data_IF_552955049778
#
_entry.id   IF_552955049778
#
_cell.length_a   1.000
_cell.length_b   1.000
_cell.length_c   1.000
_cell.angle_alpha   90.00
_cell.angle_beta   90.00
_cell.angle_gamma   90.00
#
_symmetry.space_group_name_H-M   'P 1'
#
loop_
_entity.id
_entity.type
_entity.pdbx_description
1 polymer ?
#
# COMPACT_ATOMS: atom_id res chain seq x y z
N UNK A 1 -33.75 -28.49 -18.31
CA UNK A 1 -32.39 -28.20 -18.49
C UNK A 1 -31.47 -28.58 -17.81
N UNK A 2 -30.09 -29.09 -18.21
CA UNK A 2 -29.42 -30.04 -17.94
C UNK A 2 -28.86 -29.39 -17.32
N UNK A 3 -28.79 -29.52 -15.61
CA UNK A 3 -27.39 -29.42 -14.46
C UNK A 3 -26.14 -29.41 -14.87
N UNK A 4 -25.52 -27.95 -15.19
CA UNK A 4 -23.87 -27.85 -15.60
C UNK A 4 -23.18 -28.77 -14.52
N UNK A 5 -22.23 -29.63 -14.65
CA UNK A 5 -21.55 -30.37 -13.79
C UNK A 5 -20.10 -29.91 -14.07
N UNK A 6 -19.71 -29.14 -15.38
CA UNK A 6 -18.42 -28.96 -15.59
C UNK A 6 -17.83 -27.59 -15.94
N UNK A 7 -17.14 -26.44 -15.07
CA UNK A 7 -17.16 -25.14 -15.03
C UNK A 7 -15.70 -24.92 -15.29
N UNK A 8 -15.42 -23.25 -16.23
CA UNK A 8 -14.17 -23.43 -16.01
C UNK A 8 -14.61 -21.56 -14.92
N UNK A 9 -12.97 -21.29 -14.81
CA UNK A 9 -13.38 -19.72 -13.50
C UNK A 9 -12.78 -18.73 -14.89
N UNK A 10 -13.57 -17.77 -14.90
CA UNK A 10 -13.44 -16.62 -15.67
C UNK A 10 -11.87 -15.44 -15.58
N UNK A 11 -12.50 -15.17 -14.12
CA UNK A 11 -12.30 -14.05 -13.40
C UNK A 11 -11.00 -14.14 -12.34
N UNK A 12 -10.39 -13.57 -11.71
CA UNK A 12 -10.20 -13.27 -10.42
C UNK A 12 -11.34 -12.49 -9.15
N UNK A 13 -12.28 -12.09 -9.77
CA UNK A 13 -13.17 -11.87 -8.86
C UNK A 13 -13.16 -11.18 -7.85
N UNK A 14 -13.94 -10.55 -7.11
CA UNK A 14 -13.78 -9.69 -6.15
C UNK A 14 -13.94 -10.54 -4.44
N UNK A 15 -12.83 -9.77 -3.57
CA UNK A 15 -12.88 -10.38 -2.30
C UNK A 15 -13.29 -9.34 -1.26
N UNK A 16 -14.07 -9.94 -0.54
CA UNK A 16 -14.46 -9.07 0.24
C UNK A 16 -14.42 -9.59 1.66
N UNK A 17 -13.46 -8.84 2.90
CA UNK A 17 -13.47 -9.23 4.28
C UNK A 17 -14.42 -8.70 5.12
N UNK A 18 -14.69 -9.85 6.10
CA UNK A 18 -15.76 -9.49 6.80
C UNK A 18 -15.00 -10.06 8.69
N UNK A 19 -14.68 -8.87 9.47
CA UNK A 19 -14.79 -8.79 11.13
C UNK A 19 -15.38 -9.91 11.86
N UNK A 20 -14.57 -11.03 11.90
CA UNK A 20 -15.71 -12.31 12.47
C UNK A 20 -16.03 -11.96 13.77
N UNK A 21 -15.88 -10.85 14.61
CA UNK A 21 -16.52 -10.47 15.65
C UNK A 21 -18.12 -9.92 15.40
N UNK A 22 -17.41 -8.91 14.72
CA UNK A 22 -18.89 -8.44 14.34
C UNK A 22 -20.37 -8.40 13.18
N UNK A 23 -18.94 -9.43 12.21
CA UNK A 23 -19.87 -9.78 10.70
C UNK A 23 -19.85 -8.79 9.54
N UNK A 24 -19.61 -7.15 10.16
CA UNK A 24 -19.58 -6.49 9.21
C UNK A 24 -18.19 -6.35 8.28
N UNK A 25 -18.52 -6.39 6.92
CA UNK A 25 -17.25 -6.22 5.89
C UNK A 25 -16.43 -5.04 6.31
N UNK A 26 -14.71 -4.89 5.96
CA UNK A 26 -13.93 -4.40 6.59
C UNK A 26 -13.58 -3.62 5.12
N UNK A 27 -13.18 -4.28 4.17
CA UNK A 27 -12.50 -3.89 3.23
C UNK A 27 -13.25 -5.16 1.68
N UNK A 28 -12.80 -4.44 0.79
CA UNK A 28 -13.22 -5.24 -0.85
C UNK A 28 -12.04 -4.91 -1.48
N UNK A 29 -11.67 -5.48 -2.31
CA UNK A 29 -10.83 -5.76 -2.87
C UNK A 29 -11.88 -6.41 -4.70
N UNK A 30 -11.88 -4.88 -5.58
CA UNK A 30 -12.40 -5.05 -6.40
C UNK A 30 -11.61 -5.20 -7.61
N UNK A 31 -10.50 -5.07 -7.90
CA UNK A 31 -9.16 -4.70 -9.06
C UNK A 31 -8.77 -6.28 -8.62
N UNK A 32 -8.69 -7.59 -8.38
CA UNK A 32 -8.09 -8.81 -7.95
C UNK A 32 -7.46 -8.75 -9.70
N UNK A 33 -6.08 -8.80 -9.60
CA UNK A 33 -5.11 -9.15 -10.76
C UNK A 33 -5.09 -11.05 -10.39
N UNK A 34 -5.21 -11.43 -9.48
CA UNK A 34 -5.10 -13.45 -9.63
C UNK A 34 -5.95 -13.50 -7.78
N UNK A 35 -6.23 -14.38 -8.38
CA UNK A 35 -6.69 -15.03 -6.90
C UNK A 35 -6.87 -16.99 -7.16
N UNK A 36 -6.23 -17.09 -6.48
CA UNK A 36 -5.63 -18.71 -6.46
C UNK A 36 -6.03 -19.28 -4.31
N UNK A 37 -6.36 -20.66 -5.02
CA UNK A 37 -6.57 -21.57 -3.55
C UNK A 37 -5.53 -22.68 -3.71
N UNK A 38 -4.49 -22.85 -3.05
CA UNK A 38 -3.92 -23.98 -2.85
C UNK A 38 -4.51 -25.16 -1.45
N UNK A 39 -4.45 -26.04 -1.95
CA UNK A 39 -4.76 -27.02 -0.62
C UNK A 39 -3.19 -28.29 -0.42
N UNK A 40 -2.82 -28.61 0.67
CA UNK A 40 -1.60 -29.54 0.90
C UNK A 40 -2.35 -30.42 2.02
N UNK A 41 -1.73 -31.34 2.12
CA UNK A 41 -1.45 -32.31 2.56
C UNK A 41 -1.09 -33.49 2.93
N UNK A 42 -0.56 -34.41 4.09
CA UNK A 42 0.18 -35.24 4.06
C UNK A 42 -0.79 -36.83 4.27
N UNK A 43 -0.12 -37.57 3.80
CA UNK A 43 -0.74 -38.86 4.08
C UNK A 43 0.87 -39.88 4.37
N UNK A 44 -0.10 -40.59 5.07
CA UNK A 44 1.25 -41.46 5.62
C UNK A 44 0.45 -42.95 5.74
N UNK A 45 1.21 -44.17 5.39
CA UNK A 45 0.99 -45.34 5.19
C UNK A 45 1.57 -46.54 6.01
N UNK A 46 0.73 -46.95 6.82
CA UNK A 46 1.06 -48.49 7.27
C UNK A 46 0.99 -49.49 5.96
N UNK A 47 2.34 -49.74 6.04
CA UNK A 47 2.71 -50.74 5.44
C UNK A 47 3.46 -52.84 6.26
N UNK A 48 3.45 -53.65 5.41
CA UNK A 48 3.42 -54.42 6.11
C UNK A 48 3.48 -55.93 4.95
N UNK A 49 3.97 -56.91 5.21
CA UNK A 49 3.77 -58.60 4.57
C UNK A 49 4.80 -58.33 3.43
N UNK A 50 5.22 -59.22 2.45
CA UNK A 50 5.79 -59.56 1.56
C UNK A 50 5.74 -58.82 0.80
N UNK A 51 7.12 -57.85 0.64
CA UNK A 51 7.29 -56.67 -0.31
C UNK A 51 7.17 -55.36 -0.01
N UNK A 52 6.59 -55.08 1.24
CA UNK A 52 6.33 -53.84 2.08
C UNK A 52 5.32 -53.09 1.23
N UNK A 53 4.27 -53.71 1.22
CA UNK A 53 3.09 -53.03 0.47
C UNK A 53 2.66 -51.75 1.35
N UNK A 54 1.63 -50.66 0.90
CA UNK A 54 0.87 -49.77 1.41
C UNK A 54 -0.33 -50.47 1.55
N UNK A 55 -0.79 -50.70 3.14
CA UNK A 55 -2.01 -51.45 3.35
C UNK A 55 -3.14 -50.62 3.57
N UNK A 56 -3.05 -48.99 4.37
CA UNK A 56 -3.91 -48.39 4.96
C UNK A 56 -3.07 -46.95 5.21
N UNK A 57 -3.77 -45.93 4.68
CA UNK A 57 -3.31 -44.43 4.27
C UNK A 57 -4.41 -43.66 5.30
N UNK A 58 -3.63 -42.85 6.00
CA UNK A 58 -3.98 -41.54 7.32
C UNK A 58 -3.57 -40.50 6.48
N UNK A 59 -4.82 -39.81 5.97
CA UNK A 59 -4.13 -38.43 5.86
C UNK A 59 -4.62 -37.12 7.01
N UNK A 60 -3.25 -36.41 7.60
CA UNK A 60 -3.03 -35.59 7.83
C UNK A 60 -2.61 -34.09 7.42
N UNK A 61 -2.60 -32.63 8.61
CA UNK A 61 -2.05 -31.87 7.86
C UNK A 61 -2.33 -31.11 6.69
N UNK A 62 -3.76 -31.22 6.48
CA UNK A 62 -4.50 -30.69 5.62
C UNK A 62 -4.61 -28.82 5.60
N UNK A 63 -3.81 -28.46 4.97
CA UNK A 63 -4.06 -26.84 4.88
C UNK A 63 -4.23 -25.93 3.49
N UNK A 64 -5.06 -24.83 3.90
CA UNK A 64 -5.41 -24.68 2.65
C UNK A 64 -5.29 -22.84 2.54
N UNK A 65 -4.14 -22.45 1.72
CA UNK A 65 -4.03 -21.23 1.69
C UNK A 65 -4.75 -20.85 0.48
N UNK A 66 -4.91 -19.13 0.77
CA UNK A 66 -5.52 -18.46 -0.04
C UNK A 66 -4.41 -17.01 -0.94
N UNK A 67 -4.30 -17.20 -2.17
CA UNK A 67 -3.16 -15.98 -2.70
C UNK A 67 -4.09 -14.81 -3.48
N UNK A 68 -3.90 -13.51 -2.69
CA UNK A 68 -4.54 -12.59 -3.71
C UNK A 68 -4.09 -11.19 -4.01
N UNK A 69 -3.90 -11.02 -5.66
CA UNK A 69 -2.97 -9.97 -5.25
C UNK A 69 -4.01 -8.83 -6.31
N UNK A 70 -4.08 -7.52 -5.39
CA UNK A 70 -4.98 -6.49 -5.66
C UNK A 70 -4.12 -5.24 -6.91
N UNK A 71 -4.91 -4.86 -7.56
CA UNK A 71 -4.15 -3.83 -8.40
C UNK A 71 -3.59 -2.21 -7.49
N UNK A 72 -4.84 -2.14 -6.81
CA UNK A 72 -4.98 -1.14 -6.16
C UNK A 72 -5.29 -1.51 -4.76
N UNK A 73 -4.63 -0.59 -3.59
CA UNK A 73 -4.66 -0.77 -2.25
C UNK A 73 -5.50 0.09 -1.63
N UNK A 74 -6.19 -0.09 -0.91
CA UNK A 74 -7.11 1.10 0.31
C UNK A 74 -6.01 1.21 1.23
N UNK A 75 -6.32 2.16 2.19
CA UNK A 75 -5.70 2.34 3.94
C UNK A 75 -6.12 1.37 4.67
N UNK A 76 -7.47 0.82 4.15
CA UNK A 76 -8.14 -0.29 5.48
C UNK A 76 -7.36 -1.45 4.57
N UNK A 77 -6.82 -1.88 4.13
CA UNK A 77 -6.54 -3.04 3.41
C UNK A 77 -5.28 -3.18 4.44
N UNK A 78 -4.35 -2.08 4.42
CA UNK A 78 -2.70 -1.91 5.08
C UNK A 78 -3.18 -1.95 5.99
N UNK A 79 -4.19 -0.96 6.81
CA UNK A 79 -4.23 -1.68 7.95
C UNK A 79 -4.95 -2.81 8.93
N UNK A 80 -5.56 -3.62 7.26
CA UNK A 80 -5.86 -5.20 8.09
C UNK A 80 -4.61 -6.03 7.93
N UNK A 81 -3.66 -5.62 7.05
CA UNK A 81 -2.60 -6.51 6.51
C UNK A 81 -1.34 -6.52 7.76
N UNK A 82 -1.15 -5.03 8.67
CA UNK A 82 -0.40 -4.84 9.22
C UNK A 82 -0.93 -4.82 10.82
N UNK A 83 -2.38 -5.02 10.68
CA UNK A 83 -2.90 -5.23 12.29
C UNK A 83 -3.23 -4.09 13.25
N UNK A 84 -2.64 -3.06 12.47
CA UNK A 84 -2.73 -1.70 13.28
C UNK A 84 -3.77 -1.00 12.59
N UNK A 85 -4.33 0.52 13.39
CA UNK A 85 -5.57 0.69 13.85
C UNK A 85 -5.28 2.35 12.68
N UNK A 86 -6.47 2.66 11.98
CA UNK A 86 -6.16 3.82 10.98
C UNK A 86 -6.79 4.85 11.93
N UNK A 87 -5.49 6.12 12.17
CA UNK A 87 -5.51 7.15 12.63
C UNK A 87 -5.84 8.61 11.69
N UNK A 88 -7.03 9.15 12.13
CA UNK A 88 -7.49 10.43 11.48
C UNK A 88 -6.54 11.46 11.88
N UNK A 89 -5.77 12.48 11.30
CA UNK A 89 -5.18 13.67 11.87
C UNK A 89 -4.45 14.09 11.12
N UNK A 90 -3.97 15.87 11.56
CA UNK A 90 -3.09 16.51 10.67
C UNK A 90 -1.58 15.74 10.94
N UNK A 91 -0.66 15.28 9.96
CA UNK A 91 0.37 15.18 10.26
C UNK A 91 1.13 16.29 9.49
N UNK A 92 2.72 16.35 10.07
CA UNK A 92 3.80 16.78 9.42
C UNK A 92 4.22 15.78 8.31
N UNK A 93 4.52 16.36 6.38
CA UNK A 93 4.98 15.53 5.89
C UNK A 93 5.86 16.79 4.86
N UNK A 94 7.10 16.22 4.80
CA UNK A 94 8.45 16.52 3.79
C UNK A 94 7.77 16.59 2.32
N UNK A 95 8.05 17.96 1.95
CA UNK A 95 7.59 18.45 0.75
C UNK A 95 8.68 19.14 0.32
N UNK A 96 9.85 18.66 -1.07
CA UNK A 96 10.47 19.36 -2.18
C UNK A 96 9.55 19.72 -2.66
N UNK A 97 10.12 21.45 -3.69
CA UNK A 97 9.63 21.82 -4.31
C UNK A 97 10.86 22.62 -5.40
N UNK A 98 10.92 22.51 -6.54
CA UNK A 98 11.82 23.19 -7.45
C UNK A 98 10.88 24.41 -7.46
N UNK A 99 11.92 25.34 -7.13
CA UNK A 99 11.44 26.78 -7.71
C UNK A 99 12.31 27.90 -8.32
N UNK A 100 12.11 28.58 -9.48
CA UNK A 100 13.10 29.55 -10.14
C UNK A 100 12.82 30.78 -9.59
N UNK A 101 13.71 31.77 -8.95
CA UNK A 101 14.31 32.91 -9.13
C UNK A 101 13.52 33.77 -9.69
N UNK A 102 12.61 34.61 -9.51
CA UNK A 102 11.96 36.06 -10.10
C UNK A 102 12.15 37.28 -9.04
N UNK A 103 12.76 37.84 -9.34
CA UNK A 103 13.16 39.69 -8.71
C UNK A 103 13.63 38.93 -7.43
N UNK A 104 14.40 38.37 -7.16
CA UNK A 104 15.65 37.77 -6.22
C UNK A 104 14.59 36.85 -5.13
N UNK A 105 13.21 36.30 -5.73
CA UNK A 105 12.03 35.63 -4.91
C UNK A 105 11.61 34.52 -5.38
N UNK A 106 11.25 33.41 -4.50
CA UNK A 106 10.70 32.43 -4.81
C UNK A 106 9.13 32.35 -4.11
N UNK A 107 8.15 31.60 -4.75
CA UNK A 107 6.86 31.43 -3.74
C UNK A 107 7.04 29.90 -3.49
N UNK A 108 6.96 29.39 -2.35
CA UNK A 108 6.03 27.98 -2.40
C UNK A 108 4.55 28.09 -2.59
N UNK A 109 4.47 26.47 -2.84
CA UNK A 109 2.75 26.47 -3.47
C UNK A 109 1.80 26.24 -1.92
N UNK A 110 2.86 25.90 -0.86
CA UNK A 110 1.96 25.42 0.36
C UNK A 110 3.43 26.62 1.37
N UNK A 111 2.31 26.88 2.72
CA UNK A 111 2.96 27.36 3.57
C UNK A 111 4.02 26.70 4.35
N UNK A 112 5.57 26.73 4.88
CA UNK A 112 6.12 25.72 5.43
C UNK A 112 5.44 25.69 6.77
N UNK A 113 5.65 24.93 7.87
CA UNK A 113 5.30 24.80 9.07
C UNK A 113 6.94 24.10 9.85
N UNK A 114 7.14 25.72 10.35
CA UNK A 114 8.12 25.36 10.97
C UNK A 114 9.78 26.19 10.14
N UNK A 115 10.68 25.27 10.60
CA UNK A 115 11.77 26.15 9.68
C UNK A 115 11.49 24.81 8.30
N UNK A 116 12.14 26.04 7.18
CA UNK A 116 12.51 25.04 6.37
C UNK A 116 13.70 23.91 6.84
N UNK A 117 14.02 22.56 5.84
CA UNK A 117 14.86 21.87 6.04
C UNK A 117 15.83 22.11 5.27
N UNK A 118 16.50 21.98 4.03
CA UNK A 118 17.09 22.92 3.15
C UNK A 118 17.14 23.81 2.04
N UNK A 119 17.91 24.51 1.82
CA UNK A 119 17.92 24.80 0.67
C UNK A 119 18.84 25.49 -0.78
N UNK A 120 18.65 24.19 -1.62
CA UNK A 120 19.78 23.77 -2.34
C UNK A 120 19.77 24.50 -3.72
N UNK A 121 20.88 25.09 -4.50
CA UNK A 121 20.95 25.71 -5.65
C UNK A 121 20.83 24.10 -6.40
N UNK A 122 20.04 24.51 -7.65
CA UNK A 122 20.42 23.18 -9.12
C UNK A 122 21.11 23.42 -9.68
N UNK A 123 21.81 22.28 -9.45
CA UNK A 123 22.83 21.78 -10.63
C UNK A 123 22.18 21.54 -12.09
N UNK A 124 22.75 21.74 -13.63
CA UNK A 124 22.30 21.76 -14.96
C UNK A 124 21.93 20.50 -14.94
N UNK A 125 22.81 19.24 -14.11
CA UNK A 125 21.79 17.70 -14.04
C UNK A 125 21.13 17.49 -13.36
N UNK A 126 20.42 18.63 -12.99
CA UNK A 126 19.30 18.40 -11.73
C UNK A 126 19.61 17.83 -10.73
N UNK A 127 20.84 17.94 -10.04
CA UNK A 127 21.46 17.33 -8.76
C UNK A 127 21.29 18.90 -7.78
N UNK A 128 21.16 18.27 -6.67
CA UNK A 128 21.62 19.53 -5.36
C UNK A 128 22.88 19.96 -5.40
N UNK A 129 23.05 21.08 -5.82
CA UNK A 129 24.25 22.09 -5.80
C UNK A 129 24.41 22.39 -4.53
N UNK A 130 24.65 24.38 -4.28
CA UNK A 130 25.49 24.34 -3.25
C UNK A 130 23.95 24.65 -2.36
N UNK A 131 23.97 24.68 -1.01
CA UNK A 131 23.51 25.10 0.03
C UNK A 131 23.67 26.28 0.44
N UNK A 132 22.01 26.80 0.62
CA UNK A 132 21.80 28.15 1.38
C UNK A 132 21.44 28.04 2.58
N UNK A 133 21.68 29.01 3.57
CA UNK A 133 21.13 29.06 4.52
C UNK A 133 20.57 29.91 5.28
N UNK A 134 19.45 30.02 6.23
CA UNK A 134 19.03 31.15 6.54
C UNK A 134 19.71 31.70 7.51
N UNK A 135 19.34 33.17 6.72
CA UNK A 135 20.45 34.66 6.95
C UNK A 135 19.41 35.57 6.83
N UNK A 136 20.69 36.83 6.84
CA UNK A 136 20.01 38.22 6.00
C UNK A 136 20.52 37.95 4.51
N UNK A 137 20.00 37.71 3.61
CA UNK A 137 19.64 37.90 2.13
C UNK A 137 20.39 39.27 1.35
N UNK A 138 20.26 40.50 2.27
CA UNK A 138 20.79 41.68 1.85
C UNK A 138 22.33 42.20 1.71
N UNK A 139 23.08 41.14 2.95
CA UNK A 139 24.51 41.44 3.21
C UNK A 139 24.98 40.25 3.03
N UNK A 140 23.90 39.00 3.01
CA UNK A 140 24.80 37.85 2.92
C UNK A 140 24.87 36.85 1.32
N UNK A 141 25.83 36.56 0.67
CA UNK A 141 25.67 36.02 -0.83
C UNK A 141 24.76 34.49 -0.92
N UNK A 142 24.70 33.83 0.34
CA UNK A 142 24.40 32.62 -0.09
C UNK A 142 23.39 31.80 1.55
N UNK A 143 22.97 33.24 1.75
CA UNK A 143 21.72 33.29 2.76
C UNK A 143 20.27 33.23 2.08
N UNK A 144 19.16 32.67 2.83
CA UNK A 144 18.02 33.28 2.28
C UNK A 144 17.66 33.42 3.35
N UNK A 145 16.32 34.36 3.25
CA UNK A 145 15.11 34.92 4.53
C UNK A 145 13.35 34.14 3.70
N UNK A 146 12.67 34.00 5.36
CA UNK A 146 11.03 33.38 4.61
C UNK A 146 10.76 33.81 5.15
N UNK A 147 9.38 34.18 4.52
CA UNK A 147 8.17 34.91 5.24
C UNK A 147 6.87 34.56 4.58
N UNK A 148 6.43 33.84 4.94
CA UNK A 148 5.11 32.85 4.49
C UNK A 148 5.53 31.92 3.83
N UNK A 149 5.18 32.41 2.01
CA UNK A 149 6.11 31.48 1.22
C UNK A 149 6.25 32.12 0.57
N UNK A 150 7.18 33.11 0.91
CA UNK A 150 7.95 33.71 -0.21
C UNK A 150 9.42 33.61 0.56
N UNK A 151 10.54 33.12 0.22
CA UNK A 151 11.92 32.66 0.22
C UNK A 151 11.92 34.11 -1.05
N UNK A 152 12.81 34.76 0.08
CA UNK A 152 14.00 35.85 -0.28
C UNK A 152 15.51 35.50 -0.64
N UNK A 153 16.05 35.58 -1.45
CA UNK A 153 17.37 35.53 -1.93
C UNK A 153 18.62 36.72 -2.27
N UNK A 154 19.60 36.47 -2.03
CA UNK A 154 20.19 37.57 -2.10
C UNK A 154 20.53 38.12 -3.97
N UNK A 155 20.16 39.84 -3.92
CA UNK A 155 20.26 40.51 -4.98
C UNK A 155 20.98 40.15 -6.75
N UNK A 156 22.25 38.97 -5.93
CA UNK A 156 23.46 38.78 -6.58
C UNK A 156 22.82 37.17 -7.33
N UNK A 157 21.79 36.61 -6.78
CA UNK A 157 21.00 35.82 -7.56
C UNK A 157 20.17 35.86 -8.80
N UNK A 158 20.79 35.47 -10.19
CA UNK A 158 20.18 35.72 -10.90
C UNK A 158 18.31 35.77 -11.56
N UNK A 159 17.45 36.18 -11.91
CA UNK A 159 16.40 35.75 -12.40
C UNK A 159 16.46 34.48 -13.07
N UNK A 160 15.89 32.93 -12.97
CA UNK A 160 15.95 31.94 -13.41
C UNK A 160 16.91 30.91 -13.03
N UNK A 161 17.14 31.32 -11.80
CA UNK A 161 18.30 30.26 -11.05
C UNK A 161 17.24 29.79 -10.20
N UNK A 162 17.77 28.47 -10.50
CA UNK A 162 16.95 27.26 -9.79
C UNK A 162 17.19 26.71 -8.47
N UNK A 163 16.08 26.35 -7.34
CA UNK A 163 17.00 26.14 -6.45
C UNK A 163 15.72 25.19 -5.83
N UNK A 164 16.34 24.00 -5.22
CA UNK A 164 15.42 22.93 -4.30
C UNK A 164 15.29 23.36 -2.91
N UNK A 165 13.96 23.30 -2.57
CA UNK A 165 13.23 23.81 -1.33
C UNK A 165 13.02 22.30 -0.61
N UNK A 166 13.88 22.32 0.61
CA UNK A 166 12.63 20.82 1.10
C UNK A 166 12.41 21.51 2.15
N UNK A 167 10.84 21.28 2.80
CA UNK A 167 10.30 21.72 3.81
C UNK A 167 8.99 20.96 4.18
N UNK A 168 8.25 21.56 5.35
CA UNK A 168 7.67 20.35 5.68
C UNK A 168 5.77 21.30 5.80
N UNK A 169 4.73 20.15 5.64
CA UNK A 169 4.05 21.12 5.67
C UNK A 169 2.77 20.17 6.67
N UNK A 170 1.23 20.45 6.61
CA UNK A 170 0.90 20.07 7.55
C UNK A 170 -0.54 19.61 6.39
N UNK A 171 -0.83 18.12 6.45
CA UNK A 171 -2.01 17.26 6.01
C UNK A 171 -3.12 18.19 6.22
N UNK A 172 -4.50 17.21 5.93
CA UNK A 172 -5.65 18.12 5.69
C UNK A 172 -5.91 17.27 7.43
N UNK A 173 -6.79 17.93 7.86
CA UNK A 173 -7.50 17.14 8.84
C UNK A 173 -7.90 15.45 9.21
N UNK A 174 -8.62 14.79 8.16
CA UNK A 174 -8.96 13.84 7.46
C UNK A 174 -7.90 13.16 7.46
N UNK A 175 -6.52 13.67 6.83
CA UNK A 175 -5.34 12.73 6.49
C UNK A 175 -4.81 10.88 7.28
N UNK A 176 -5.08 10.03 6.61
CA UNK A 176 -4.91 8.95 7.62
C UNK A 176 -3.80 8.62 7.60
N UNK A 177 -3.32 7.91 8.73
CA UNK A 177 -2.15 7.43 9.52
C UNK A 177 -1.85 6.13 9.34
N UNK A 178 -1.30 4.94 9.53
CA UNK A 178 -0.93 3.62 10.27
C UNK A 178 0.17 3.80 10.48
N UNK A 179 0.40 2.99 11.63
CA UNK A 179 1.96 3.51 12.50
C UNK A 179 1.98 1.71 12.49
N UNK A 180 2.93 1.10 11.76
CA UNK A 180 3.38 -0.36 11.99
C UNK A 180 4.03 -0.62 13.49
N UNK A 181 3.35 -1.18 14.08
CA UNK A 181 3.95 -1.38 15.18
C UNK A 181 4.35 -2.77 15.94
N UNK A 182 5.73 -3.36 16.32
CA UNK A 182 6.25 -4.60 16.73
C UNK A 182 5.30 -5.47 17.30
N UNK A 183 4.12 -5.11 18.15
CA UNK A 183 2.94 -5.54 18.51
C UNK A 183 1.69 -6.19 17.91
N UNK A 184 1.64 -5.60 17.03
CA UNK A 184 0.39 -5.72 15.82
C UNK A 184 0.24 -7.06 14.72
N UNK A 185 -0.22 -7.60 14.66
CA UNK A 185 -0.28 -8.65 13.80
C UNK A 185 -1.48 -8.76 13.12
N UNK A 186 -1.37 -9.19 11.44
CA UNK A 186 -2.67 -9.37 10.80
C UNK A 186 -4.05 -10.45 11.24
N UNK A 187 -4.89 -9.68 11.64
CA UNK A 187 -6.18 -10.31 11.90
C UNK A 187 -6.71 -11.74 11.39
N UNK A 188 -7.79 -12.23 11.89
CA UNK A 188 -8.07 -13.52 11.11
C UNK A 188 -10.14 -12.61 10.81
N UNK A 189 -10.47 -13.07 9.61
CA UNK A 189 -11.01 -11.99 8.89
C UNK A 189 -12.07 -13.58 8.14
N UNK A 190 -13.39 -13.61 8.10
CA UNK A 190 -14.00 -14.43 6.85
C UNK A 190 -14.00 -13.58 5.48
N UNK A 191 -13.53 -14.56 4.68
CA UNK A 191 -13.06 -13.87 3.33
C UNK A 191 -14.23 -14.37 2.52
N UNK A 192 -14.80 -13.46 1.56
CA UNK A 192 -15.77 -14.25 0.50
C UNK A 192 -15.12 -14.13 -0.71
N UNK A 193 -15.13 -14.50 -1.87
CA UNK A 193 -14.71 -14.03 -3.37
C UNK A 193 -15.56 -14.17 -4.20
N UNK A 194 -15.65 -13.49 -4.81
CA UNK A 194 -17.21 -13.90 -5.53
C UNK A 194 -16.59 -13.95 -7.25
N UNK A 195 -16.66 -15.04 -8.05
CA UNK A 195 -16.07 -14.84 -9.37
C UNK A 195 -17.16 -15.37 -10.33
N UNK A 196 -16.90 -15.13 -11.72
CA UNK A 196 -17.51 -15.88 -13.07
C UNK A 196 -16.90 -16.92 -12.92
N UNK A 197 -17.93 -17.82 -13.10
CA UNK A 197 -17.55 -19.16 -13.86
C UNK A 197 -18.40 -19.67 -14.94
N UNK A 198 -17.82 -20.34 -15.62
CA UNK A 198 -18.37 -20.68 -16.98
C UNK A 198 -18.81 -22.00 -16.79
N UNK A 199 -19.83 -22.27 -17.26
CA UNK A 199 -20.00 -23.83 -17.99
C UNK A 199 -19.61 -24.02 -19.18
N UNK A 200 -18.77 -25.42 -19.12
CA UNK A 200 -18.24 -25.82 -20.27
C UNK A 200 -18.80 -26.39 -21.39
N UNK A 201 -20.40 -26.77 -21.33
CA UNK A 201 -21.62 -27.18 -22.21
C UNK A 201 -22.32 -26.05 -22.63
N UNK A 202 -22.69 -25.43 -22.12
CA UNK A 202 -23.54 -24.23 -22.37
C UNK A 202 -22.97 -23.19 -22.54
N UNK A 203 -22.09 -22.66 -22.03
CA UNK A 203 -21.12 -21.32 -22.20
C UNK A 203 -21.40 -20.44 -21.86
N UNK A 204 -22.54 -20.59 -20.95
CA UNK A 204 -23.18 -19.60 -20.21
C UNK A 204 -22.50 -19.19 -18.85
N UNK A 205 -22.75 -17.93 -18.31
CA UNK A 205 -21.46 -17.61 -16.55
C UNK A 205 -22.76 -17.29 -16.19
N UNK A 206 -22.12 -17.85 -14.70
CA UNK A 206 -22.93 -18.18 -13.65
C UNK A 206 -21.56 -17.28 -12.54
N UNK A 207 -22.44 -16.79 -11.49
CA UNK A 207 -21.64 -16.01 -10.48
C UNK A 207 -21.45 -17.27 -9.13
N UNK A 208 -20.15 -17.72 -9.21
CA UNK A 208 -19.95 -18.84 -7.97
C UNK A 208 -18.87 -17.89 -7.13
N UNK A 209 -19.27 -18.11 -5.67
CA UNK A 209 -19.21 -17.54 -4.49
C UNK A 209 -17.83 -19.28 -3.95
N UNK A 210 -16.76 -18.41 -3.14
CA UNK A 210 -15.68 -19.03 -2.13
C UNK A 210 -16.14 -18.58 -0.68
N UNK A 211 -16.60 -19.01 0.36
CA UNK A 211 -16.58 -18.64 1.37
C UNK A 211 -15.78 -19.69 2.33
N UNK A 212 -14.79 -18.48 2.78
CA UNK A 212 -14.25 -18.97 3.94
C UNK A 212 -13.91 -18.45 5.10
N UNK A 213 -14.96 -19.25 6.62
CA UNK A 213 -15.34 -18.90 7.43
C UNK A 213 -14.39 -18.30 8.45
N UNK A 214 -13.02 -18.27 8.16
CA UNK A 214 -11.86 -17.78 9.07
C UNK A 214 -10.75 -18.35 8.29
N UNK A 215 -9.97 -17.11 8.10
CA UNK A 215 -8.64 -17.02 7.24
C UNK A 215 -7.36 -16.10 8.15
N UNK A 216 -6.56 -16.08 8.63
CA UNK A 216 -5.22 -15.49 9.06
C UNK A 216 -4.58 -14.73 7.53
N UNK A 217 -3.89 -13.32 7.93
CA UNK A 217 -3.19 -13.25 7.00
C UNK A 217 -2.22 -13.62 7.79
N UNK A 218 -1.42 -14.28 6.66
CA UNK A 218 0.58 -14.68 7.11
C UNK A 218 1.01 -13.55 7.45
N UNK A 219 2.20 -13.47 8.50
CA UNK A 219 2.86 -12.01 9.32
C UNK A 219 3.97 -12.04 8.25
N UNK A 220 4.24 -12.57 7.36
CA UNK A 220 4.81 -12.11 6.39
C UNK A 220 4.40 -11.73 4.81
N UNK A 221 4.50 -10.17 4.52
CA UNK A 221 3.53 -9.49 3.50
C UNK A 221 4.92 -8.74 2.60
N UNK A 222 4.81 -8.55 1.37
CA UNK A 222 5.53 -7.54 0.61
C UNK A 222 4.39 -6.37 -0.17
N UNK A 223 5.22 -5.33 -0.40
CA UNK A 223 4.90 -4.20 -0.88
C UNK A 223 5.27 -3.60 -2.24
N UNK A 224 5.29 -4.50 -3.36
CA UNK A 224 6.15 -4.34 -4.54
C UNK A 224 5.23 -4.13 -5.60
#
# INVERSE_FOLDING_TARGET
MATPNRWAIKEAGIATFYDLTTGKARVTLTTLKTSGVETTGETVYARGGRGNAKLVGFSSNREAKITLQDAIFDNAAIAMLTGNDLVAGTKKVDRNEVGSVTSSKITLDKTPQGAIVSVFKLNPDGTNGEEYTLGAPASEPKAYSVVGKELTFNSAVTNGTQFRIYYQVNTATDAKTIKVTSDQFGKSFRVVLDCLVVDEFTKAAFQGQLRIPNAKFEDNFNLS
#
